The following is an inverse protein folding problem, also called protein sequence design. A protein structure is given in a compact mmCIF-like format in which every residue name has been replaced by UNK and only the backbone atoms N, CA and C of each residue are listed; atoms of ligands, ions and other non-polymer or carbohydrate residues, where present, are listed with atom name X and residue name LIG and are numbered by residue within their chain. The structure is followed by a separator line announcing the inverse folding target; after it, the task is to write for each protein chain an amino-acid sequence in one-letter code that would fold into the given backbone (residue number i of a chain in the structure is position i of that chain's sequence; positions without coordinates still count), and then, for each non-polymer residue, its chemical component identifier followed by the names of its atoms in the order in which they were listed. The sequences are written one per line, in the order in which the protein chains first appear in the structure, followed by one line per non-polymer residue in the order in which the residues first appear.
data_IF_147871379355
#
_entry.id   IF_147871379355
#
_cell.length_a   1.000
_cell.length_b   1.000
_cell.length_c   1.000
_cell.angle_alpha   90.00
_cell.angle_beta   90.00
_cell.angle_gamma   90.00
#
_symmetry.space_group_name_H-M   'P 1'
#
loop_
_entity.id
_entity.type
_entity.pdbx_description
1 polymer ?
#
# COMPACT_ATOMS: atom_id res chain seq x y z
N UNK A 1 8.53 19.82 3.86
CA UNK A 1 8.75 19.70 5.35
C UNK A 1 7.70 18.63 5.66
N UNK A 2 8.08 17.58 5.73
CA UNK A 2 7.36 16.70 6.42
C UNK A 2 7.25 16.94 7.96
N UNK A 3 5.75 17.18 8.04
CA UNK A 3 4.97 17.24 9.60
C UNK A 3 5.26 16.06 9.98
N UNK A 4 6.50 14.81 10.22
CA UNK A 4 6.13 13.81 10.86
C UNK A 4 5.25 13.43 12.00
N UNK A 5 4.31 12.41 12.73
CA UNK A 5 3.96 12.46 13.96
C UNK A 5 5.43 11.78 14.27
N UNK A 6 5.57 12.05 16.34
CA UNK A 6 6.27 11.92 16.97
C UNK A 6 5.53 11.16 18.22
N UNK A 7 5.62 10.10 18.57
CA UNK A 7 5.37 9.59 20.10
C UNK A 7 6.90 9.60 21.04
N UNK A 8 7.27 10.99 21.73
CA UNK A 8 7.90 10.27 22.42
C UNK A 8 7.85 9.51 23.93
N UNK A 9 8.85 8.81 24.06
CA UNK A 9 8.82 8.23 25.19
C UNK A 9 8.83 8.83 26.60
N UNK A 10 7.65 9.68 27.02
CA UNK A 10 7.69 10.39 28.05
C UNK A 10 6.23 10.96 28.15
N UNK A 11 5.63 11.61 29.75
CA UNK A 11 4.38 11.90 29.89
C UNK A 11 2.99 10.74 29.87
N UNK A 12 1.81 11.20 29.20
CA UNK A 12 1.23 9.65 28.83
C UNK A 12 1.50 8.76 28.34
N UNK A 13 2.90 8.47 27.50
CA UNK A 13 3.23 7.32 26.54
C UNK A 13 4.71 7.04 27.44
N UNK A 14 4.80 7.49 28.65
CA UNK A 14 6.21 6.70 29.46
C UNK A 14 6.37 5.56 29.35
N UNK A 15 5.22 4.21 28.85
CA UNK A 15 5.40 3.22 29.09
C UNK A 15 5.28 2.55 27.72
N UNK A 16 5.51 3.05 26.65
CA UNK A 16 5.76 2.74 25.19
C UNK A 16 7.43 2.30 25.18
N UNK A 17 7.97 0.96 24.82
CA UNK A 17 8.98 0.70 24.44
C UNK A 17 9.94 1.63 24.11
N UNK A 18 9.60 2.69 22.77
CA UNK A 18 10.69 3.46 23.06
C UNK A 18 10.29 4.62 22.49
N UNK A 19 10.85 6.10 21.78
CA UNK A 19 10.08 6.90 21.34
C UNK A 19 9.68 6.57 19.54
N UNK A 20 8.25 6.60 19.17
CA UNK A 20 7.90 6.08 18.10
C UNK A 20 7.78 6.94 16.90
N UNK A 21 8.70 7.23 15.94
CA UNK A 21 8.68 7.97 14.76
C UNK A 21 8.23 7.06 13.02
N UNK A 22 6.69 6.88 13.24
CA UNK A 22 6.21 6.11 12.40
C UNK A 22 7.11 6.47 10.66
N UNK A 23 7.01 5.70 10.45
CA UNK A 23 7.18 5.62 8.55
C UNK A 23 5.76 5.75 8.25
N UNK A 24 5.02 5.69 6.76
CA UNK A 24 3.80 5.57 6.26
C UNK A 24 3.65 4.50 5.95
N UNK A 25 2.59 4.20 6.82
CA UNK A 25 1.94 2.52 6.76
C UNK A 25 1.86 2.43 8.54
N UNK A 26 2.55 2.66 9.17
CA UNK A 26 3.53 1.66 10.42
C UNK A 26 2.56 2.30 11.38
N UNK A 27 2.08 0.96 12.10
CA UNK A 27 0.57 1.11 13.49
C UNK A 27 1.06 0.91 14.95
N UNK A 28 1.06 1.58 15.48
CA UNK A 28 0.95 1.22 16.83
C UNK A 28 -0.63 1.58 17.93
N UNK A 29 -0.58 0.30 18.58
CA UNK A 29 -1.79 -0.55 19.32
C UNK A 29 -1.39 0.63 20.77
N UNK A 30 -2.28 1.05 21.35
CA UNK A 30 -1.97 1.63 22.35
C UNK A 30 -3.46 0.90 23.10
N UNK A 31 -3.36 0.81 24.61
CA UNK A 31 -4.50 0.90 25.42
C UNK A 31 -4.33 1.82 26.63
N UNK A 32 -4.96 3.05 26.74
CA UNK A 32 -5.91 3.66 27.65
C UNK A 32 -5.71 2.62 29.26
N UNK A 33 -4.90 3.24 29.98
CA UNK A 33 -5.44 3.15 31.51
C UNK A 33 -5.85 4.16 32.71
N UNK A 34 -6.78 3.30 33.65
CA UNK A 34 -7.35 4.21 33.89
C UNK A 34 -7.13 5.76 35.13
N UNK A 35 -5.58 5.71 34.99
CA UNK A 35 -5.15 6.94 35.42
C UNK A 35 -4.37 7.86 33.94
N UNK A 36 -5.13 7.74 33.00
CA UNK A 36 -5.14 8.36 31.74
C UNK A 36 -3.93 8.09 30.76
N UNK A 37 -3.00 7.40 31.17
CA UNK A 37 -1.73 6.88 30.58
C UNK A 37 -2.00 6.20 29.71
N UNK A 38 -0.73 5.70 29.04
CA UNK A 38 -1.05 4.53 27.31
C UNK A 38 -0.15 3.55 27.92
N UNK A 39 -0.71 2.25 27.84
CA UNK A 39 0.59 0.86 27.64
C UNK A 39 0.69 0.62 25.80
N UNK A 40 1.97 0.52 25.47
CA UNK A 40 1.74 -0.17 24.27
C UNK A 40 1.37 -1.61 24.67
N UNK A 41 0.52 -1.86 23.40
CA UNK A 41 0.15 -3.73 23.32
C UNK A 41 0.68 -3.87 21.87
N UNK A 42 0.86 -3.27 20.87
CA UNK A 42 2.14 -3.80 19.97
C UNK A 42 2.56 -2.86 19.03
N UNK A 43 3.46 -3.05 18.52
CA UNK A 43 3.80 -2.35 16.79
C UNK A 43 3.73 -3.04 15.90
N UNK A 44 3.42 -2.62 14.90
CA UNK A 44 2.89 -3.13 13.68
C UNK A 44 3.69 -2.00 12.66
N UNK A 45 5.02 -2.49 11.70
CA UNK A 45 5.24 -2.22 11.03
C UNK A 45 4.13 -2.26 9.92
N UNK A 46 3.68 -1.62 9.15
CA UNK A 46 3.29 -2.08 7.61
C UNK A 46 4.18 -2.38 7.37
N UNK A 47 4.25 -4.00 6.50
CA UNK A 47 5.21 -4.47 5.70
C UNK A 47 5.76 -2.99 4.86
N UNK A 48 7.19 -3.47 5.19
CA UNK A 48 7.78 -1.42 4.79
C UNK A 48 8.44 -2.47 3.47
N UNK A 49 7.80 -3.20 3.06
CA UNK A 49 8.37 -3.85 1.46
C UNK A 49 7.27 -3.32 0.58
N UNK A 50 6.31 -2.10 0.61
CA UNK A 50 6.04 -2.00 -0.42
C UNK A 50 6.70 -1.26 -1.95
N UNK A 51 6.91 -2.41 -2.55
CA UNK A 51 7.52 -1.73 -3.98
C UNK A 51 7.05 -1.01 -4.38
N UNK A 52 8.26 -0.31 -4.88
CA UNK A 52 7.54 1.05 -5.47
C UNK A 52 8.12 0.43 -7.37
N UNK A 53 7.01 1.04 -8.09
CA UNK A 53 7.13 0.85 -9.40
C UNK A 53 8.35 1.33 -9.90
N UNK A 54 8.99 1.48 -11.16
CA UNK A 54 9.75 2.41 -11.97
C UNK A 54 8.70 3.25 -12.70
N UNK A 55 8.95 4.69 -12.55
CA UNK A 55 8.21 5.63 -12.93
C UNK A 55 7.55 5.00 -14.70
N UNK A 56 6.33 5.33 -14.95
CA UNK A 56 5.43 5.75 -16.39
C UNK A 56 5.46 3.97 -17.30
N UNK A 57 5.78 3.06 -15.84
CA UNK A 57 5.60 1.24 -16.46
C UNK A 57 4.34 1.32 -16.48
N UNK A 58 4.37 0.36 -17.92
CA UNK A 58 2.82 0.25 -18.34
C UNK A 58 2.39 -1.91 -17.98
N UNK A 59 3.84 -2.10 -17.66
CA UNK A 59 3.74 -3.61 -17.38
C UNK A 59 4.65 -4.04 -16.17
N UNK A 60 4.64 -3.43 -15.51
CA UNK A 60 5.51 -3.67 -13.97
C UNK A 60 5.69 -5.20 -13.44
N UNK A 61 6.65 -5.40 -12.70
CA UNK A 61 6.85 -6.88 -12.08
C UNK A 61 6.34 -6.55 -11.04
N UNK A 62 5.76 -7.97 -10.55
CA UNK A 62 5.25 -8.14 -9.09
C UNK A 62 6.28 -9.56 -8.48
N UNK A 63 7.36 -9.50 -9.19
CA UNK A 63 8.51 -10.21 -8.46
C UNK A 63 8.89 -9.53 -6.76
N UNK A 64 9.73 -10.61 -6.13
CA UNK A 64 9.94 -10.07 -4.51
C UNK A 64 8.87 -9.12 -3.53
N UNK A 65 7.33 -9.46 -4.15
CA UNK A 65 6.50 -8.56 -3.24
C UNK A 65 5.33 -9.06 -3.43
N UNK A 66 4.28 -8.74 -2.44
CA UNK A 66 2.73 -8.67 -2.63
C UNK A 66 1.98 -7.52 -2.82
N UNK A 67 2.88 -6.28 -2.65
CA UNK A 67 2.25 -5.24 -2.10
C UNK A 67 3.22 -4.27 -2.87
N UNK A 68 2.88 -3.15 -3.33
CA UNK A 68 3.20 -2.02 -4.45
C UNK A 68 2.49 -1.11 -4.46
N UNK A 69 3.19 0.27 -4.51
CA UNK A 69 3.28 1.53 -4.82
C UNK A 69 3.38 1.68 -6.33
N UNK A 70 2.44 2.46 -6.90
CA UNK A 70 2.91 2.86 -8.59
C UNK A 70 3.91 3.90 -8.41
N UNK A 71 4.71 3.85 -9.38
CA UNK A 71 5.97 5.00 -9.37
C UNK A 71 5.38 6.40 -9.85
N UNK A 72 6.22 7.00 -9.39
CA UNK A 72 5.89 8.76 -9.58
C UNK A 72 6.03 8.98 -11.08
N UNK A 73 4.85 9.06 -11.62
CA UNK A 73 4.48 9.05 -13.59
C UNK A 73 5.01 10.35 -13.50
N UNK A 74 5.57 10.23 -14.84
CA UNK A 74 5.42 11.90 -15.55
C UNK A 74 4.98 12.40 -16.56
N UNK A 75 3.97 10.90 -16.81
CA UNK A 75 2.65 11.22 -18.17
C UNK A 75 1.91 10.36 -17.93
N UNK A 76 0.50 10.34 -18.21
CA UNK A 76 -0.77 9.28 -17.95
C UNK A 76 -0.49 8.20 -18.51
N UNK A 77 -0.13 6.92 -17.68
CA UNK A 77 -0.13 5.97 -17.66
C UNK A 77 -0.76 4.67 -17.37
N UNK A 78 -1.13 4.34 -17.72
CA UNK A 78 -2.06 2.92 -18.10
C UNK A 78 -1.46 1.72 -17.83
N UNK A 79 -1.80 1.05 -16.64
CA UNK A 79 -1.13 -0.67 -16.45
C UNK A 79 -2.17 -1.21 -17.29
N UNK A 80 -1.20 -2.15 -17.97
CA UNK A 80 -1.95 -2.81 -18.81
C UNK A 80 -2.00 -4.34 -19.04
N UNK A 81 -1.14 -4.44 -17.44
CA UNK A 81 -0.54 -6.21 -17.23
C UNK A 81 0.55 -6.04 -16.12
N UNK A 82 0.51 -7.11 -15.29
CA UNK A 82 1.82 -7.51 -14.40
C UNK A 82 2.38 -8.63 -15.07
N UNK A 83 3.90 -8.35 -14.85
CA UNK A 83 4.71 -9.18 -14.95
C UNK A 83 5.21 -10.30 -14.23
N UNK A 84 5.54 -11.57 -13.62
CA UNK A 84 6.38 -12.58 -12.60
C UNK A 84 4.97 -12.36 -11.52
N UNK A 85 3.82 -12.46 -11.52
CA UNK A 85 2.49 -12.60 -11.04
C UNK A 85 2.04 -14.36 -10.92
N UNK A 86 2.53 -14.94 -9.95
CA UNK A 86 2.12 -16.31 -9.19
C UNK A 86 0.85 -16.51 -8.90
N UNK A 87 0.21 -17.29 -9.84
CA UNK A 87 -1.03 -18.18 -9.48
C UNK A 87 -1.98 -18.09 -8.34
N UNK A 88 -3.02 -17.81 -8.05
CA UNK A 88 -3.33 -17.95 -6.75
C UNK A 88 -2.94 -16.70 -5.66
N UNK A 89 -2.20 -15.86 -5.61
CA UNK A 89 -1.94 -15.08 -4.69
C UNK A 89 -2.49 -13.73 -5.30
N UNK A 90 -2.25 -12.74 -3.97
CA UNK A 90 -3.13 -11.87 -3.73
C UNK A 90 -2.16 -10.65 -3.79
N UNK A 91 -1.85 -9.87 -4.92
CA UNK A 91 -1.43 -8.64 -4.68
C UNK A 91 -1.82 -7.50 -4.51
N UNK A 92 -1.59 -6.09 -3.72
CA UNK A 92 -2.15 -4.77 -3.36
C UNK A 92 -1.26 -3.59 -3.86
N UNK A 93 -2.07 -3.18 -5.18
CA UNK A 93 -1.46 -2.01 -5.29
C UNK A 93 -1.77 -0.51 -4.76
N UNK A 94 -1.38 0.38 -4.00
CA UNK A 94 -1.12 1.72 -4.23
C UNK A 94 -1.01 2.28 -5.07
N UNK A 95 -1.83 3.78 -4.98
CA UNK A 95 -1.24 4.43 -6.19
C UNK A 95 -0.12 5.79 -4.83
N UNK A 96 0.47 6.11 -5.52
CA UNK A 96 1.49 7.04 -5.57
C UNK A 96 1.08 8.18 -5.09
N UNK A 97 0.30 9.12 -5.58
CA UNK A 97 -0.11 10.21 -5.37
C UNK A 97 0.20 10.67 -6.34
N UNK A 98 0.90 10.75 -7.27
CA UNK A 98 1.21 11.90 -8.19
C UNK A 98 0.06 12.14 -9.57
N UNK A 99 0.51 13.39 -9.81
CA UNK A 99 0.11 14.36 -10.56
C UNK A 99 -0.76 13.15 -11.68
N UNK A 100 0.02 12.66 -12.28
CA UNK A 100 -0.30 11.23 -13.46
C UNK A 100 -0.48 9.77 -12.87
N UNK A 101 -1.60 10.00 -11.77
CA UNK A 101 -1.82 8.56 -11.42
C UNK A 101 -2.12 7.46 -12.59
N UNK A 102 -1.54 6.47 -11.78
CA UNK A 102 -1.41 5.10 -12.85
C UNK A 102 -3.18 4.90 -12.86
N UNK A 103 -3.76 3.95 -14.30
CA UNK A 103 -5.08 3.94 -14.30
C UNK A 103 -4.52 2.62 -14.81
N UNK A 104 -6.02 1.29 -14.13
CA UNK A 104 -6.37 0.17 -14.74
C UNK A 104 -7.75 -0.35 -15.38
N UNK A 105 -7.69 -0.38 -16.47
CA UNK A 105 -8.63 -0.76 -17.27
C UNK A 105 -9.43 -1.91 -17.09
N UNK A 106 -10.79 -1.80 -17.42
CA UNK A 106 -11.29 -3.33 -17.43
C UNK A 106 -11.35 -3.67 -18.67
N UNK A 107 -11.25 -5.19 -18.77
CA UNK A 107 -11.27 -6.08 -19.93
C UNK A 107 -9.37 -6.84 -19.92
N UNK A 108 -9.40 -7.42 -21.23
CA UNK A 108 -7.83 -7.41 -21.68
C UNK A 108 -7.73 -8.58 -20.19
N UNK A 109 -6.40 -8.47 -19.51
CA UNK A 109 -5.99 -8.45 -18.34
C UNK A 109 -6.51 -8.67 -17.42
N UNK A 110 -7.67 -7.36 -16.96
CA UNK A 110 -7.79 -7.78 -15.87
C UNK A 110 -9.66 -7.69 -15.83
N UNK A 111 -9.95 -8.48 -14.82
CA UNK A 111 -11.33 -8.81 -15.08
C UNK A 111 -12.35 -7.74 -13.62
N UNK A 112 -12.29 -6.57 -13.64
CA UNK A 112 -12.63 -5.04 -12.51
C UNK A 112 -14.19 -5.36 -12.69
N UNK A 113 -14.31 -4.81 -11.30
CA UNK A 113 -16.03 -4.14 -11.10
C UNK A 113 -16.12 -2.89 -11.81
N UNK A 114 -14.85 -2.04 -12.28
CA UNK A 114 -14.74 -1.05 -13.31
C UNK A 114 -13.55 -0.43 -12.83
N UNK A 115 -13.31 0.47 -14.30
CA UNK A 115 -11.83 0.89 -14.48
C UNK A 115 -11.03 1.88 -12.99
N UNK A 116 -10.23 1.33 -12.62
CA UNK A 116 -9.29 1.59 -11.53
C UNK A 116 -8.46 2.94 -11.69
N UNK A 117 -8.31 4.71 -10.91
CA UNK A 117 -7.38 5.78 -10.85
C UNK A 117 -6.67 5.42 -9.42
N UNK A 118 -5.73 4.85 -9.45
CA UNK A 118 -4.79 4.62 -8.59
C UNK A 118 -4.24 5.97 -7.92
N UNK A 119 -5.36 7.24 -7.82
CA UNK A 119 -4.94 8.08 -6.99
C UNK A 119 -4.48 7.95 -5.22
N UNK A 120 -4.05 9.36 -4.69
CA UNK A 120 -3.29 9.09 -3.68
C UNK A 120 -4.59 8.46 -2.22
N UNK A 121 -3.96 7.78 -1.63
CA UNK A 121 -4.91 6.99 -0.58
C UNK A 121 -6.23 5.98 -1.13
N UNK A 122 -5.85 5.42 -2.68
CA UNK A 122 -6.35 4.78 -3.75
C UNK A 122 -5.74 3.67 -3.63
N UNK A 123 -6.27 2.28 -3.39
CA UNK A 123 -5.92 0.83 -3.54
C UNK A 123 -6.51 -0.14 -4.51
N UNK A 124 -6.13 -1.17 -5.37
CA UNK A 124 -7.11 -2.38 -5.74
C UNK A 124 -5.94 -3.43 -5.17
N UNK A 125 -6.54 -4.16 -4.70
CA UNK A 125 -6.66 -5.77 -4.63
C UNK A 125 -6.63 -6.83 -5.61
N UNK A 126 -5.92 -7.68 -6.37
CA UNK A 126 -6.11 -8.78 -7.60
C UNK A 126 -5.47 -9.60 -7.07
N UNK A 127 -6.46 -11.04 -7.56
CA UNK A 127 -5.87 -12.16 -7.16
C UNK A 127 -5.30 -12.83 -8.89
N UNK A 128 -4.54 -13.33 -9.11
CA UNK A 128 -3.77 -13.91 -10.09
C UNK A 128 -4.88 -15.47 -10.43
N UNK A 129 -5.41 -15.59 -11.88
CA UNK A 129 -6.00 -16.21 -11.61
C UNK A 129 -5.05 -17.37 -12.59
N UNK A 130 -5.75 -19.22 -12.66
CA UNK A 130 -5.20 -20.15 -13.40
C UNK A 130 -5.41 -20.03 -14.77
N UNK A 131 -6.19 -18.99 -15.45
CA UNK A 131 -6.88 -18.44 -16.66
C UNK A 131 -5.90 -17.35 -17.39
N UNK A 132 -4.61 -16.92 -16.68
CA UNK A 132 -4.11 -16.11 -17.16
C UNK A 132 -4.25 -14.65 -16.68
N UNK A 133 -5.31 -14.47 -16.00
CA UNK A 133 -5.83 -13.01 -15.93
C UNK A 133 -5.94 -12.53 -14.22
N UNK A 134 -6.34 -11.07 -14.14
CA UNK A 134 -5.60 -10.62 -12.57
C UNK A 134 -7.72 -10.27 -12.24
N UNK A 135 -8.25 -10.62 -11.20
CA UNK A 135 -9.20 -10.69 -10.94
C UNK A 135 -9.60 -9.63 -9.50
N UNK A 136 -10.53 -8.94 -9.71
CA UNK A 136 -10.58 -7.71 -8.39
C UNK A 136 -11.10 -8.50 -7.51
N UNK A 137 -9.97 -8.13 -6.43
CA UNK A 137 -10.77 -8.73 -4.95
C UNK A 137 -11.31 -7.68 -4.05
N UNK A 138 -10.58 -6.65 -4.04
CA UNK A 138 -11.37 -5.36 -3.14
C UNK A 138 -10.26 -4.17 -3.94
N UNK A 139 -10.98 -3.21 -3.57
CA UNK A 139 -10.41 -1.92 -3.70
C UNK A 139 -10.71 -0.48 -2.84
N UNK A 140 -10.26 0.29 -2.53
CA UNK A 140 -10.80 1.63 -1.56
C UNK A 140 -10.26 2.81 -1.94
#
# INVERSE_FOLDING_TARGET
MDKGVKIEKSGNFELISEAWQPDKGDVIKLMKRADGKFIEIGRENASSDALQFAPDETAPSLLDGEVFVTGENTKATAITNFTDAEAGVVYTIYGSGSEYASTIATGGNFVLTEAMTLSEGKFIKLAKAADGKFYEVARG
#
